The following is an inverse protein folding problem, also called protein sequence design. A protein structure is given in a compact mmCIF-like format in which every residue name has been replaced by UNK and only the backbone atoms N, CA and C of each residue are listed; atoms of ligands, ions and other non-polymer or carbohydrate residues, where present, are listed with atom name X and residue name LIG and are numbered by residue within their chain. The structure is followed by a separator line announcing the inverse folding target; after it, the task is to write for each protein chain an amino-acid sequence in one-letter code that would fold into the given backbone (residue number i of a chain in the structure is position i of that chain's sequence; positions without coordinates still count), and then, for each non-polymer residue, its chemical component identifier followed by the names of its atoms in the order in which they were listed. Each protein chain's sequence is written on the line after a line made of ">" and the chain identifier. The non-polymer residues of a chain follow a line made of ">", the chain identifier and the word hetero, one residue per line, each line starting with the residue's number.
data_IF_178840432313
#
_entry.id   IF_178840432313
#
_cell.length_a   1.000
_cell.length_b   1.000
_cell.length_c   1.000
_cell.angle_alpha   90.00
_cell.angle_beta   90.00
_cell.angle_gamma   90.00
#
_symmetry.space_group_name_H-M   'P 1'
#
loop_
_entity.id
_entity.type
_entity.pdbx_description
1 polymer ?
#
# COMPACT_ATOMS: atom_id res chain seq x y z
N UNK A 1 11.70 46.32 -1.23
CA UNK A 1 12.77 45.15 -0.60
C UNK A 1 12.12 44.10 0.50
N UNK A 2 12.02 43.29 0.04
CA UNK A 2 11.39 41.86 0.39
C UNK A 2 10.69 41.44 1.56
N UNK A 3 9.45 41.23 1.01
CA UNK A 3 8.34 40.81 2.23
C UNK A 3 8.25 39.36 1.94
N UNK A 4 8.91 38.48 2.67
CA UNK A 4 9.45 37.24 2.66
C UNK A 4 8.87 36.29 3.69
N UNK A 5 8.64 36.24 4.95
CA UNK A 5 8.73 36.07 5.79
C UNK A 5 7.46 34.70 6.77
N UNK A 6 6.49 35.09 5.88
CA UNK A 6 5.43 34.24 6.65
C UNK A 6 4.57 32.85 6.10
N UNK A 7 5.15 32.51 4.78
CA UNK A 7 5.42 31.14 4.47
C UNK A 7 5.66 30.18 4.81
N UNK A 8 6.57 30.22 5.88
CA UNK A 8 7.54 29.38 5.91
C UNK A 8 7.44 28.86 7.70
N UNK A 9 6.06 29.02 8.16
CA UNK A 9 6.01 29.01 9.56
C UNK A 9 5.39 27.97 9.43
N UNK A 10 4.17 27.49 8.45
CA UNK A 10 2.93 26.38 8.58
C UNK A 10 3.86 25.15 8.36
N UNK A 11 4.83 24.81 7.76
CA UNK A 11 5.13 23.32 7.29
C UNK A 11 6.04 22.83 8.48
N UNK A 12 6.42 23.36 9.19
CA UNK A 12 7.23 23.27 10.73
C UNK A 12 6.85 22.71 11.40
N UNK A 13 5.13 22.85 11.70
CA UNK A 13 4.29 22.00 12.89
C UNK A 13 4.52 20.86 12.48
N UNK A 14 3.60 20.17 11.30
CA UNK A 14 3.29 19.22 10.98
C UNK A 14 4.84 17.94 11.45
N UNK A 15 5.65 18.75 10.43
CA UNK A 15 6.77 18.28 10.42
C UNK A 15 7.41 17.27 11.62
N UNK A 16 7.47 18.62 13.01
CA UNK A 16 7.80 17.91 14.43
C UNK A 16 6.96 17.17 15.27
N UNK A 17 5.35 16.81 14.93
CA UNK A 17 4.83 16.11 15.40
C UNK A 17 5.14 14.81 14.77
N UNK A 18 5.43 14.69 13.46
CA UNK A 18 5.89 13.48 12.57
C UNK A 18 7.18 12.62 13.39
N UNK A 19 8.08 13.90 13.31
CA UNK A 19 9.78 13.25 14.61
C UNK A 19 9.32 13.25 15.43
N UNK A 20 8.34 13.52 16.51
CA UNK A 20 8.54 13.36 18.00
C UNK A 20 7.77 11.99 18.20
N UNK A 21 6.86 11.18 17.48
CA UNK A 21 6.12 10.64 16.74
C UNK A 21 6.79 9.30 16.22
N UNK A 22 7.56 9.07 15.91
CA UNK A 22 8.56 8.04 15.39
C UNK A 22 9.83 7.69 16.24
N UNK A 23 10.72 9.30 17.14
CA UNK A 23 11.70 8.74 17.70
C UNK A 23 11.07 7.95 19.14
N UNK A 24 9.56 7.73 19.70
CA UNK A 24 8.67 7.31 20.81
C UNK A 24 8.60 6.10 20.53
N UNK A 25 8.86 5.46 19.02
CA UNK A 25 8.42 4.13 18.28
C UNK A 25 9.45 3.12 18.18
N UNK A 26 11.02 3.98 17.93
CA UNK A 26 12.50 3.38 17.57
C UNK A 26 12.75 2.72 18.48
N UNK A 27 12.92 2.77 19.79
CA UNK A 27 13.49 2.25 20.92
C UNK A 27 13.31 0.64 21.55
N UNK A 28 13.78 -0.60 20.48
CA UNK A 28 14.53 -1.54 20.84
C UNK A 28 15.08 -2.40 20.09
N UNK A 29 16.34 -2.02 19.38
CA UNK A 29 16.81 -3.15 18.82
C UNK A 29 18.00 -3.86 19.59
N UNK A 30 17.80 -5.75 20.04
CA UNK A 30 18.83 -6.18 20.14
C UNK A 30 20.47 -6.37 19.66
N UNK A 31 21.15 -5.73 20.72
CA UNK A 31 22.87 -5.87 20.66
C UNK A 31 23.42 -6.87 20.00
N UNK A 32 23.88 -7.34 18.70
CA UNK A 32 24.31 -8.09 18.34
C UNK A 32 26.10 -8.23 18.63
N UNK A 33 26.19 -9.12 19.30
CA UNK A 33 27.21 -9.43 19.89
C UNK A 33 29.11 -9.49 18.93
N UNK A 34 29.94 -8.75 19.35
CA UNK A 34 31.13 -8.90 18.53
C UNK A 34 31.85 -10.56 18.22
N UNK A 35 32.43 -10.44 17.03
CA UNK A 35 33.41 -11.35 16.92
C UNK A 35 34.48 -10.76 15.71
N UNK A 36 35.55 -10.86 15.98
CA UNK A 36 36.58 -10.53 14.83
C UNK A 36 37.25 -10.75 13.78
N UNK A 37 37.58 -10.03 13.22
CA UNK A 37 38.38 -10.14 11.61
C UNK A 37 39.58 -11.20 11.74
N UNK A 38 39.72 -11.46 10.10
CA UNK A 38 40.70 -12.01 9.37
C UNK A 38 41.03 -11.76 8.38
N UNK A 39 42.16 -11.21 7.65
CA UNK A 39 42.36 -10.44 6.52
C UNK A 39 42.58 -11.45 5.51
N UNK A 40 42.61 -10.65 3.92
CA UNK A 40 43.03 -12.00 2.70
C UNK A 40 44.35 -11.73 2.17
N UNK A 41 45.05 -12.77 1.65
CA UNK A 41 46.80 -12.41 0.91
C UNK A 41 46.30 -13.37 -0.21
N UNK A 42 46.93 -12.33 -1.39
CA UNK A 42 47.91 -13.30 -2.35
C UNK A 42 47.42 -14.32 -3.44
N UNK A 43 47.87 -13.26 -4.49
CA UNK A 43 48.48 -13.98 -5.78
C UNK A 43 48.08 -13.81 -7.49
N UNK A 44 47.89 -13.08 -8.26
CA UNK A 44 47.82 -13.07 -9.72
C UNK A 44 49.79 -13.11 -9.32
N UNK A 45 50.11 -14.15 -10.74
CA UNK A 45 49.55 -13.51 -12.49
C UNK A 45 50.00 -14.74 -13.81
N UNK A 46 49.70 -14.09 -15.29
CA UNK A 46 50.11 -14.05 -16.38
C UNK A 46 49.32 -15.01 -17.37
N UNK A 47 48.86 -14.54 -18.32
CA UNK A 47 49.42 -14.43 -19.32
C UNK A 47 48.92 -15.28 -20.56
N UNK A 48 48.28 -15.39 -21.76
CA UNK A 48 48.43 -14.59 -22.57
C UNK A 48 47.66 -14.56 -24.20
N UNK A 49 47.58 -13.73 -24.92
CA UNK A 49 46.88 -13.43 -25.82
C UNK A 49 47.16 -14.36 -27.16
N UNK A 50 46.52 -13.77 -28.36
CA UNK A 50 46.31 -12.93 -28.91
C UNK A 50 45.05 -13.23 -30.02
N UNK A 51 44.19 -12.39 -31.00
CA UNK A 51 44.75 -11.77 -32.16
C UNK A 51 43.56 -10.91 -32.43
N UNK A 52 42.74 -9.87 -32.79
CA UNK A 52 41.66 -9.82 -34.01
C UNK A 52 41.80 -9.84 -35.18
N UNK A 53 41.09 -8.95 -36.32
CA UNK A 53 40.48 -7.83 -36.15
C UNK A 53 39.58 -7.79 -37.14
N UNK A 54 38.28 -7.15 -37.19
CA UNK A 54 37.42 -6.93 -37.99
C UNK A 54 36.62 -5.49 -38.08
N UNK A 55 36.81 -4.29 -38.61
CA UNK A 55 35.23 -3.74 -38.66
C UNK A 55 34.76 -4.12 -40.04
N UNK A 56 32.69 -3.41 -39.40
CA UNK A 56 32.36 -2.64 -40.46
C UNK A 56 31.34 -2.10 -40.00
N UNK A 57 31.11 -0.20 -39.90
CA UNK A 57 30.09 0.57 -39.90
C UNK A 57 28.67 -0.09 -41.36
N UNK A 58 27.81 0.10 -40.54
CA UNK A 58 27.28 1.12 -41.79
C UNK A 58 25.80 2.07 -41.32
N UNK A 59 26.38 3.26 -42.05
CA UNK A 59 24.81 4.33 -42.20
C UNK A 59 23.39 4.32 -41.77
N UNK A 60 22.95 5.21 -41.60
CA UNK A 60 21.49 5.81 -41.44
C UNK A 60 20.56 5.68 -42.77
N UNK A 61 19.54 5.01 -41.93
CA UNK A 61 18.01 5.71 -42.80
C UNK A 61 16.84 5.50 -42.19
N UNK A 62 16.15 6.46 -41.86
CA UNK A 62 14.95 6.30 -41.55
C UNK A 62 13.67 5.40 -41.24
N UNK A 63 12.89 5.83 -40.49
CA UNK A 63 11.82 5.69 -41.01
C UNK A 63 10.95 4.71 -39.32
N UNK A 64 10.47 5.26 -38.57
CA UNK A 64 9.56 4.75 -37.79
C UNK A 64 8.34 5.84 -37.14
N UNK A 65 7.16 5.80 -37.48
CA UNK A 65 6.02 6.65 -37.29
C UNK A 65 5.94 6.57 -35.68
N UNK A 66 5.60 7.64 -34.91
CA UNK A 66 5.14 7.94 -33.56
C UNK A 66 3.29 6.79 -33.27
N UNK A 67 4.01 6.04 -32.55
CA UNK A 67 2.28 5.40 -31.98
C UNK A 67 1.40 6.15 -31.62
N UNK A 68 -0.03 6.20 -31.40
CA UNK A 68 -0.65 7.37 -30.93
C UNK A 68 -0.74 6.74 -29.42
N UNK A 69 0.29 7.79 -28.56
CA UNK A 69 -0.48 7.76 -27.29
C UNK A 69 -1.68 8.05 -26.93
N UNK A 70 -2.57 6.73 -26.55
CA UNK A 70 -3.53 7.26 -25.68
C UNK A 70 -3.54 7.79 -23.91
N UNK A 71 -4.45 9.14 -24.17
CA UNK A 71 -4.07 9.68 -23.08
C UNK A 71 -4.59 8.36 -21.89
N UNK A 72 -4.54 9.07 -20.49
CA UNK A 72 -4.63 7.86 -19.56
C UNK A 72 -6.38 8.55 -18.87
N UNK A 73 -7.45 7.77 -19.56
CA UNK A 73 -9.07 8.58 -18.94
C UNK A 73 -8.59 9.21 -17.76
N UNK A 74 -8.77 10.54 -17.80
CA UNK A 74 -9.31 11.18 -16.74
C UNK A 74 -10.66 11.70 -16.07
N UNK A 75 -10.74 10.71 -15.04
CA UNK A 75 -11.54 10.75 -14.03
C UNK A 75 -12.10 12.20 -13.54
N UNK A 76 -13.01 13.08 -13.34
CA UNK A 76 -13.15 14.11 -12.54
C UNK A 76 -12.01 14.14 -11.12
N UNK A 77 -10.87 14.94 -11.26
CA UNK A 77 -10.57 14.99 -10.32
C UNK A 77 -10.94 16.27 -9.24
N UNK A 78 -11.79 15.27 -7.85
CA UNK A 78 -12.30 15.76 -7.34
C UNK A 78 -11.53 16.72 -6.34
N UNK A 79 -11.53 18.31 -5.80
CA UNK A 79 -11.30 18.67 -5.85
C UNK A 79 -10.67 18.52 -4.16
N UNK A 80 -9.26 18.75 -3.55
CA UNK A 80 -9.24 18.29 -2.42
C UNK A 80 -9.33 19.43 -1.36
N UNK A 81 -10.65 19.87 -0.90
CA UNK A 81 -10.75 20.83 -0.08
C UNK A 81 -11.67 20.06 1.04
N UNK A 82 -11.78 19.19 0.91
CA UNK A 82 -12.91 18.47 2.54
C UNK A 82 -12.24 17.69 3.02
N UNK A 83 -12.10 16.46 4.58
CA UNK A 83 -12.21 15.61 4.92
C UNK A 83 -12.57 14.60 4.12
N UNK A 84 -11.48 13.52 3.27
CA UNK A 84 -12.57 12.79 2.88
C UNK A 84 -13.03 12.06 4.03
N UNK A 85 -14.41 11.27 3.34
CA UNK A 85 -15.35 10.61 3.44
C UNK A 85 -15.39 9.34 3.14
N UNK A 86 -15.18 8.35 3.50
CA UNK A 86 -15.12 6.88 2.48
C UNK A 86 -16.24 6.80 2.41
N UNK A 87 -18.04 7.67 3.02
CA UNK A 87 -19.25 6.81 2.40
C UNK A 87 -19.55 7.33 1.09
N UNK A 88 -18.28 8.11 0.35
CA UNK A 88 -18.83 8.57 -1.02
C UNK A 88 -18.53 7.65 -2.07
N UNK A 89 -17.30 6.56 -1.35
CA UNK A 89 -16.86 5.41 -2.24
C UNK A 89 -17.94 4.26 -2.74
N UNK A 90 -19.00 4.09 -1.78
CA UNK A 90 -20.23 3.02 -1.02
C UNK A 90 -19.91 2.61 -2.47
N UNK A 91 -20.71 3.10 -3.62
CA UNK A 91 -20.76 2.54 -5.25
C UNK A 91 -20.20 1.27 -5.47
N UNK A 92 -18.90 2.05 -5.74
CA UNK A 92 -17.17 1.10 -5.94
C UNK A 92 -16.84 -0.27 -5.04
N UNK A 93 -17.49 0.52 -3.85
CA UNK A 93 -17.25 -0.77 -2.49
C UNK A 93 -17.89 -1.59 -2.82
N UNK A 94 -18.98 -1.59 -3.17
CA UNK A 94 -20.17 -2.73 -3.92
C UNK A 94 -19.88 -3.42 -4.98
N UNK A 95 -19.67 -2.56 -5.98
CA UNK A 95 -18.88 -3.27 -7.13
C UNK A 95 -17.83 -4.08 -7.04
N UNK A 96 -16.79 -3.80 -6.55
CA UNK A 96 -15.74 -4.56 -6.26
C UNK A 96 -15.63 -5.63 -5.33
N UNK A 97 -16.56 -4.94 -4.33
CA UNK A 97 -16.83 -6.15 -3.28
C UNK A 97 -17.62 -7.42 -3.69
N UNK A 98 -18.27 -7.19 -4.57
CA UNK A 98 -19.28 -8.12 -5.16
C UNK A 98 -18.49 -9.20 -6.30
N UNK A 99 -17.54 -8.10 -7.01
CA UNK A 99 -17.08 -9.10 -8.28
C UNK A 99 -15.70 -9.73 -7.50
N UNK A 100 -15.07 -9.47 -6.30
CA UNK A 100 -14.25 -10.14 -4.99
C UNK A 100 -14.62 -11.39 -4.70
N UNK A 101 -16.15 -11.00 -4.42
CA UNK A 101 -16.77 -12.33 -3.74
C UNK A 101 -16.99 -12.33 -2.19
N UNK A 102 -16.09 -10.95 -1.68
CA UNK A 102 -16.30 -10.42 -0.45
C UNK A 102 -17.36 -9.52 0.31
N UNK A 103 -17.29 -9.75 1.39
CA UNK A 103 -18.41 -8.71 2.02
C UNK A 103 -18.10 -6.88 1.60
N UNK A 104 -19.16 -6.26 1.37
CA UNK A 104 -19.37 -4.96 1.25
C UNK A 104 -18.78 -3.97 2.42
N UNK A 105 -19.64 -4.78 3.73
CA UNK A 105 -19.87 -3.74 4.71
C UNK A 105 -17.94 -4.20 5.42
N UNK A 106 -17.49 -4.70 4.91
CA UNK A 106 -16.17 -5.40 6.15
C UNK A 106 -15.28 -4.35 4.60
N UNK A 107 -15.10 -4.37 3.59
CA UNK A 107 -14.53 -3.62 2.84
C UNK A 107 -14.68 -1.82 3.19
N UNK A 108 -15.89 -1.38 3.28
CA UNK A 108 -16.02 -0.32 3.95
C UNK A 108 -15.27 -0.18 5.47
N UNK A 109 -15.99 -1.28 6.05
CA UNK A 109 -15.26 -0.94 7.50
C UNK A 109 -13.89 -0.90 7.52
N UNK A 110 -12.63 -1.74 6.55
CA UNK A 110 -11.70 -1.36 6.33
C UNK A 110 -11.29 0.48 5.94
N UNK A 111 -12.05 1.04 4.85
CA UNK A 111 -12.08 2.04 4.59
C UNK A 111 -11.68 2.90 5.58
N UNK A 112 -13.01 3.35 6.34
CA UNK A 112 -13.44 3.85 7.85
C UNK A 112 -11.61 3.61 8.68
N UNK A 113 -11.51 2.48 8.52
CA UNK A 113 -9.76 2.44 9.63
C UNK A 113 -9.06 2.87 9.21
N UNK A 114 -8.83 2.97 7.81
CA UNK A 114 -8.09 3.61 7.05
C UNK A 114 -7.44 5.04 7.01
N UNK A 115 -8.51 5.50 7.14
CA UNK A 115 -9.41 7.35 7.03
C UNK A 115 -9.16 8.09 8.08
N UNK A 116 -7.88 7.79 8.93
CA UNK A 116 -7.70 8.03 10.46
C UNK A 116 -6.59 9.32 9.72
N UNK A 117 -5.76 8.91 8.26
CA UNK A 117 -4.95 10.36 7.87
C UNK A 117 -5.58 10.87 6.87
N UNK A 118 -5.39 12.53 6.39
CA UNK A 118 -5.85 12.57 5.74
C UNK A 118 -5.09 11.96 4.02
N UNK A 119 -5.92 11.29 3.05
CA UNK A 119 -5.31 11.24 1.69
C UNK A 119 -5.55 11.93 0.79
N UNK A 120 -4.93 12.68 0.34
CA UNK A 120 -4.39 13.64 0.02
C UNK A 120 -3.10 13.35 -1.28
N UNK A 121 -3.41 13.47 -2.47
CA UNK A 121 -2.66 12.43 -3.52
C UNK A 121 -1.15 13.16 -3.81
N UNK A 122 -1.47 14.80 -3.75
CA UNK A 122 0.03 15.29 -3.76
C UNK A 122 0.91 15.18 -2.48
N UNK A 123 0.37 15.22 -1.16
CA UNK A 123 0.90 14.87 0.20
C UNK A 123 1.66 13.19 0.01
N UNK A 124 0.93 12.11 -0.48
CA UNK A 124 0.99 11.09 -0.67
C UNK A 124 2.41 10.71 -1.72
N UNK A 125 2.24 11.66 -2.66
CA UNK A 125 3.08 11.39 -3.64
C UNK A 125 4.72 11.83 -2.81
N UNK A 126 4.64 13.08 -2.28
CA UNK A 126 5.90 13.69 -1.60
C UNK A 126 6.18 12.61 -0.59
N UNK A 127 5.41 12.25 0.15
CA UNK A 127 5.67 10.82 0.75
C UNK A 127 6.36 10.02 0.24
N UNK A 128 5.97 9.00 -0.54
CA UNK A 128 6.31 8.34 -1.53
C UNK A 128 7.61 8.26 -1.86
N UNK A 129 8.63 9.46 -2.18
CA UNK A 129 9.66 9.96 -2.76
C UNK A 129 10.80 9.83 -1.57
N UNK A 130 9.69 9.46 -0.62
CA UNK A 130 10.58 9.15 0.88
C UNK A 130 10.82 8.11 1.61
N UNK A 131 9.67 7.48 1.34
CA UNK A 131 9.66 5.98 1.68
C UNK A 131 8.80 5.49 1.08
N UNK A 132 9.42 4.46 0.04
CA UNK A 132 9.35 3.87 -1.03
C UNK A 132 8.34 2.95 -0.87
N UNK A 133 8.54 1.97 0.36
CA UNK A 133 7.68 1.24 0.71
C UNK A 133 6.36 1.47 1.55
N UNK A 134 6.15 2.82 2.17
CA UNK A 134 4.85 3.17 2.37
C UNK A 134 3.76 2.46 1.64
N UNK A 135 2.54 2.64 2.25
CA UNK A 135 1.04 2.15 2.43
C UNK A 135 0.56 3.66 1.72
N UNK A 136 -0.35 3.37 0.36
CA UNK A 136 -0.64 4.62 -0.37
C UNK A 136 -2.50 4.38 -0.99
N UNK A 137 -3.35 5.22 -1.15
CA UNK A 137 -4.66 5.36 -1.50
C UNK A 137 -5.48 5.65 -0.35
N UNK A 138 -6.51 5.47 -0.64
CA UNK A 138 -7.49 5.09 0.39
C UNK A 138 -8.32 4.33 1.34
N UNK A 139 -7.45 2.88 0.79
CA UNK A 139 -7.49 1.86 1.01
C UNK A 139 -5.70 1.48 1.80
N UNK A 140 -4.93 2.55 1.68
CA UNK A 140 -3.63 2.29 2.99
C UNK A 140 -2.62 0.86 2.21
N UNK A 141 -3.02 0.77 1.46
CA UNK A 141 -2.34 -0.44 0.75
C UNK A 141 -0.87 -0.91 0.60
N UNK A 142 -0.31 -1.49 1.30
CA UNK A 142 1.59 -1.96 1.04
C UNK A 142 1.73 -2.24 -0.66
N UNK A 143 3.01 -1.73 -1.03
CA UNK A 143 3.46 -1.92 -2.51
C UNK A 143 3.59 -3.35 -2.68
N UNK A 144 3.87 -4.54 -1.94
CA UNK A 144 4.05 -6.25 -1.78
C UNK A 144 2.46 -6.70 -2.02
N UNK A 145 1.70 -6.31 -1.04
CA UNK A 145 0.29 -6.44 -1.16
C UNK A 145 -0.41 -6.46 -2.61
N UNK A 146 0.04 -4.93 -2.99
CA UNK A 146 -0.62 -4.33 -4.32
C UNK A 146 -0.08 -5.65 -5.35
N UNK A 147 1.58 -5.72 -5.58
CA UNK A 147 1.71 -6.32 -6.41
C UNK A 147 1.61 -7.82 -6.54
N UNK A 148 1.52 -8.66 -5.42
CA UNK A 148 0.48 -10.06 -5.45
C UNK A 148 -0.82 -10.09 -5.68
N UNK A 149 -1.70 -8.86 -5.29
CA UNK A 149 -3.20 -8.88 -6.29
C UNK A 149 -2.91 -8.92 -7.09
N UNK A 150 -2.16 -7.23 -8.17
CA UNK A 150 -1.75 -7.02 -9.33
C UNK A 150 -2.04 -8.44 -10.37
N UNK A 151 -0.44 -9.33 -9.73
CA UNK A 151 -0.14 -10.51 -10.83
C UNK A 151 -1.57 -11.37 -10.79
N UNK A 152 -2.62 -11.59 -9.54
CA UNK A 152 -3.39 -12.88 -9.81
C UNK A 152 -4.43 -12.01 -9.99
N UNK A 153 -5.06 -10.96 -10.14
CA UNK A 153 -6.81 -10.71 -10.46
C UNK A 153 -6.49 -9.45 -11.86
N UNK A 154 -5.42 -9.57 -12.85
CA UNK A 154 -5.77 -9.05 -13.97
C UNK A 154 -5.25 -7.37 -13.82
N UNK A 155 -4.55 -7.04 -12.93
CA UNK A 155 -4.35 -5.29 -12.47
C UNK A 155 -3.43 -4.99 -14.03
N UNK A 156 -3.03 -5.83 -14.65
CA UNK A 156 -1.97 -5.64 -15.54
C UNK A 156 -1.97 -4.19 -16.28
N UNK A 157 -0.85 -3.58 -15.97
CA UNK A 157 -0.75 -2.40 -16.51
C UNK A 157 -0.67 -0.89 -15.45
N UNK A 158 -1.93 -1.41 -14.51
CA UNK A 158 -1.87 -1.20 -13.15
C UNK A 158 -0.44 -1.03 -12.13
N UNK A 159 -0.24 0.39 -11.95
CA UNK A 159 1.03 0.38 -10.45
C UNK A 159 0.56 0.82 -9.28
N UNK A 160 1.44 0.32 -8.72
CA UNK A 160 1.01 0.75 -6.96
C UNK A 160 1.31 1.97 -7.13
N UNK A 161 2.53 2.50 -7.80
CA UNK A 161 2.55 4.43 -8.08
C UNK A 161 0.82 5.40 -8.14
N UNK A 162 -0.14 4.68 -8.42
CA UNK A 162 -1.20 5.07 -8.86
C UNK A 162 -1.79 5.16 -8.14
N UNK A 163 -2.00 4.68 -6.54
CA UNK A 163 -3.15 3.93 -5.70
C UNK A 163 -3.66 5.77 -4.92
N UNK A 164 -2.81 6.75 -4.76
CA UNK A 164 -3.03 7.68 -4.70
C UNK A 164 -4.20 8.83 -5.23
N UNK A 165 -4.26 8.07 -6.22
CA UNK A 165 -4.73 9.21 -7.54
C UNK A 165 -5.85 8.68 -8.04
N UNK A 166 -5.98 6.97 -8.10
CA UNK A 166 -7.19 6.56 -8.54
C UNK A 166 -7.61 6.17 -7.20
N UNK A 167 -8.71 6.18 -6.82
CA UNK A 167 -9.74 5.79 -5.35
C UNK A 167 -10.47 4.37 -6.12
N UNK A 168 -10.64 4.50 -7.34
CA UNK A 168 -11.22 2.56 -7.82
C UNK A 168 -10.36 1.99 -7.88
N UNK A 169 -9.47 2.19 -8.42
CA UNK A 169 -8.17 1.04 -8.32
C UNK A 169 -7.65 0.66 -6.84
N UNK A 170 -7.76 1.67 -5.74
CA UNK A 170 -7.41 1.11 -4.38
C UNK A 170 -8.56 0.38 -3.96
N UNK A 171 -9.58 0.75 -3.98
CA UNK A 171 -10.45 -0.19 -3.68
C UNK A 171 -10.66 -1.62 -4.50
N UNK A 172 -10.53 -1.33 -5.53
CA UNK A 172 -10.88 -2.98 -6.69
C UNK A 172 -9.06 -3.62 -5.85
N UNK A 173 -8.45 -3.11 -5.93
CA UNK A 173 -7.04 -3.81 -5.11
C UNK A 173 -7.44 -4.33 -3.75
N UNK A 174 -7.81 -3.45 -3.02
CA UNK A 174 -8.22 -3.95 -1.62
C UNK A 174 -9.21 -5.43 -1.45
N UNK A 175 -10.47 -5.16 -1.94
CA UNK A 175 -11.03 -6.40 -2.34
C UNK A 175 -10.68 -7.29 -2.94
N UNK A 176 -9.93 -7.54 -4.13
CA UNK A 176 -9.14 -8.76 -4.53
C UNK A 176 -7.87 -9.27 -3.32
N UNK A 177 -7.38 -8.06 -2.89
CA UNK A 177 -6.45 -8.79 -1.34
C UNK A 177 -6.96 -9.67 -0.63
N UNK A 178 -8.77 -8.91 0.24
CA UNK A 178 -9.04 -9.63 1.06
C UNK A 178 -9.69 -10.98 0.05
N UNK A 179 -10.24 -11.22 -0.96
CA UNK A 179 -10.74 -12.27 -1.43
C UNK A 179 -9.32 -13.16 -1.02
N UNK A 180 -8.00 -12.52 -2.07
CA UNK A 180 -6.64 -13.81 -1.68
C UNK A 180 -6.73 -14.17 -0.09
N UNK A 181 -6.63 -13.08 0.57
CA UNK A 181 -7.01 -13.32 1.75
C UNK A 181 -7.83 -14.35 2.82
N UNK A 182 -8.85 -14.24 2.24
CA UNK A 182 -10.28 -15.55 2.22
C UNK A 182 -9.56 -17.01 1.75
N UNK A 183 -9.34 -17.07 0.78
CA UNK A 183 -9.01 -18.13 0.12
C UNK A 183 -7.89 -18.77 1.39
N UNK A 184 -6.90 -17.98 1.54
CA UNK A 184 -5.96 -18.82 2.34
C UNK A 184 -6.65 -19.65 3.65
N UNK A 185 -7.40 -18.72 4.55
CA UNK A 185 -8.62 -19.10 6.05
C UNK A 185 -8.25 -20.82 5.87
N UNK A 186 -8.06 -21.08 7.09
CA UNK A 186 -8.43 -23.16 7.44
C UNK A 186 -9.45 -23.26 7.04
N UNK A 187 -10.03 -24.38 6.83
CA UNK A 187 -11.60 -24.51 7.21
C UNK A 187 -11.73 -25.23 8.66
N UNK A 188 -10.83 -25.40 9.25
CA UNK A 188 -11.05 -25.11 10.59
C UNK A 188 -10.11 -24.50 11.42
N UNK A 189 -11.33 -23.63 12.44
CA UNK A 189 -10.53 -22.68 13.09
C UNK A 189 -10.38 -22.93 14.74
N UNK A 190 -9.51 -22.46 15.31
CA UNK A 190 -9.36 -22.51 17.20
C UNK A 190 -9.96 -21.60 17.79
N UNK A 191 -9.64 -20.26 16.73
CA UNK A 191 -10.27 -18.69 17.07
C UNK A 191 -11.52 -18.54 17.52
N UNK A 192 -11.96 -17.69 18.25
CA UNK A 192 -12.99 -16.93 18.50
C UNK A 192 -13.35 -16.02 17.64
N UNK A 193 -12.53 -15.89 16.27
CA UNK A 193 -12.75 -14.44 15.40
C UNK A 193 -13.66 -15.17 14.38
N UNK A 194 -14.44 -14.57 13.53
CA UNK A 194 -15.13 -14.21 12.96
C UNK A 194 -14.05 -14.31 11.43
N UNK A 195 -15.02 -14.86 10.64
CA UNK A 195 -14.30 -14.79 9.47
C UNK A 195 -13.59 -13.12 8.85
N UNK A 196 -15.12 -12.10 8.93
CA UNK A 196 -14.42 -10.67 9.07
C UNK A 196 -13.11 -10.10 9.71
N UNK A 197 -13.58 -10.77 10.66
CA UNK A 197 -12.16 -10.06 11.96
C UNK A 197 -10.76 -10.76 11.27
N UNK A 198 -10.78 -11.86 11.17
CA UNK A 198 -9.71 -12.45 10.49
C UNK A 198 -9.35 -11.85 9.36
N UNK A 199 -10.32 -11.48 8.03
CA UNK A 199 -9.72 -10.67 6.91
C UNK A 199 -9.06 -9.21 7.30
N UNK A 200 -9.68 -8.45 8.32
CA UNK A 200 -9.27 -7.44 8.52
C UNK A 200 -8.08 -7.15 9.81
N UNK A 201 -7.69 -8.53 10.13
CA UNK A 201 -6.54 -8.95 10.72
C UNK A 201 -5.82 -9.36 9.59
N UNK A 202 -6.39 -9.80 8.86
CA UNK A 202 -4.93 -10.00 7.35
C UNK A 202 -4.69 -8.75 6.75
N UNK A 203 -5.92 -7.95 6.57
CA UNK A 203 -5.48 -6.87 5.75
C UNK A 203 -4.01 -5.63 6.42
N UNK A 204 -4.66 -5.73 7.99
CA UNK A 204 -3.43 -5.14 9.08
C UNK A 204 -2.20 -5.56 9.07
N UNK A 205 -2.36 -7.13 9.14
CA UNK A 205 -0.71 -7.28 9.66
C UNK A 205 -0.41 -8.74 8.64
N UNK A 206 -0.84 -8.62 7.55
CA UNK A 206 -0.26 -10.26 6.79
C UNK A 206 -1.05 -11.29 6.76
N UNK A 207 -0.89 -11.88 5.63
CA UNK A 207 -1.47 -13.24 6.13
C UNK A 207 -0.93 -14.28 6.66
N UNK A 208 0.39 -14.21 6.64
CA UNK A 208 1.11 -15.42 8.31
C UNK A 208 0.10 -15.05 9.59
N UNK A 209 0.21 -13.66 9.91
CA UNK A 209 -0.32 -13.56 10.67
C UNK A 209 -1.96 -13.36 11.58
N UNK A 210 -2.50 -13.44 10.16
CA UNK A 210 -4.09 -13.61 10.08
C UNK A 210 -4.06 -15.46 10.26
N UNK A 211 -3.35 -16.07 10.03
CA UNK A 211 -3.45 -17.63 9.85
C UNK A 211 -3.07 -18.45 11.43
N UNK A 212 -1.66 -17.41 12.11
CA UNK A 212 -1.49 -17.54 13.68
C UNK A 212 -2.88 -17.11 14.22
N UNK A 213 -3.19 -16.05 13.90
CA UNK A 213 -4.95 -15.81 14.87
C UNK A 213 -5.52 -16.95 14.53
N UNK A 214 -6.38 -17.28 13.57
CA UNK A 214 -7.32 -18.48 13.03
C UNK A 214 -6.89 -19.71 13.95
N UNK A 215 -5.49 -19.71 13.92
CA UNK A 215 -5.16 -21.13 15.26
C UNK A 215 -5.20 -20.91 16.64
N UNK A 216 -5.67 -19.33 16.95
CA UNK A 216 -6.02 -18.93 18.22
C UNK A 216 -4.46 -18.01 18.86
N UNK A 217 -3.92 -17.74 18.14
CA UNK A 217 -2.61 -16.90 18.59
C UNK A 217 -3.63 -15.88 19.26
N UNK A 218 -3.20 -14.29 19.81
CA UNK A 218 -3.91 -13.17 20.70
C UNK A 218 -3.07 -11.90 19.99
N UNK A 219 -4.27 -10.91 19.44
CA UNK A 219 -3.53 -10.30 18.86
C UNK A 219 -2.56 -9.34 19.84
N UNK A 220 -1.79 -8.54 19.55
CA UNK A 220 -1.04 -7.34 19.68
C UNK A 220 -1.86 -6.54 20.19
N UNK A 221 -1.26 -5.36 20.99
CA UNK A 221 -2.29 -4.04 21.55
C UNK A 221 -2.72 -2.95 19.99
N UNK A 222 -1.32 -3.11 18.99
CA UNK A 222 -1.84 -2.61 17.96
C UNK A 222 -3.04 -3.65 16.95
N UNK A 223 -3.11 -4.89 16.78
CA UNK A 223 -4.14 -5.35 15.94
C UNK A 223 -5.10 -5.54 16.83
N UNK A 224 -5.36 -5.58 17.79
CA UNK A 224 -6.58 -5.52 18.87
C UNK A 224 -7.18 -3.33 18.76
N UNK A 225 -6.54 -2.87 18.69
CA UNK A 225 -7.06 -2.01 18.35
C UNK A 225 -7.39 -1.57 16.83
N UNK A 226 -6.93 -2.31 16.05
CA UNK A 226 -7.28 -2.30 15.21
C UNK A 226 -8.72 -2.69 14.68
N UNK A 227 -9.20 -3.84 15.28
CA UNK A 227 -10.62 -4.61 15.46
C UNK A 227 -11.36 -3.77 16.14
N UNK A 228 -11.01 -3.19 17.26
CA UNK A 228 -12.29 -2.52 18.19
C UNK A 228 -12.51 -1.07 16.71
N UNK A 229 -11.44 -0.71 16.38
CA UNK A 229 -12.16 0.42 15.55
C UNK A 229 -12.85 -0.67 14.10
N UNK A 230 -12.59 -1.35 13.76
CA UNK A 230 -13.28 -1.90 12.77
C UNK A 230 -15.41 -2.39 13.31
N UNK A 231 -14.79 -2.76 14.29
CA UNK A 231 -16.14 -2.79 15.27
C UNK A 231 -17.03 -1.82 15.40
N UNK A 232 -16.55 -0.90 15.71
CA UNK A 232 -16.97 0.65 15.96
C UNK A 232 -17.20 1.41 14.62
N UNK A 233 -16.63 1.05 13.85
CA UNK A 233 -16.82 1.46 12.12
C UNK A 233 -18.03 0.49 11.81
N UNK A 234 -18.65 -0.68 12.22
CA UNK A 234 -18.98 -1.33 11.45
C UNK A 234 -20.96 -0.98 11.42
N UNK A 235 -21.57 -0.59 12.25
CA UNK A 235 -23.02 -0.27 11.97
C UNK A 235 -22.66 1.09 10.87
N UNK A 236 -21.87 1.62 10.72
CA UNK A 236 -21.62 2.93 9.88
C UNK A 236 -20.84 2.43 8.44
N UNK A 237 -20.40 1.62 8.54
CA UNK A 237 -20.36 0.73 7.19
C UNK A 237 -21.13 0.09 6.55
N UNK A 238 -21.85 -0.66 7.75
CA UNK A 238 -23.06 -1.08 6.74
C UNK A 238 -24.32 -0.15 6.30
N UNK A 239 -24.42 1.00 6.82
CA UNK A 239 -25.32 1.96 6.57
C UNK A 239 -24.99 2.72 4.95
N UNK A 240 -23.79 2.87 5.03
CA UNK A 240 -23.29 3.37 3.71
C UNK A 240 -23.32 2.44 2.67
N UNK A 241 -23.20 1.24 2.80
CA UNK A 241 -22.82 0.52 1.57
C UNK A 241 -24.10 0.10 1.43
N UNK A 242 -25.56 -0.33 2.29
CA UNK A 242 -26.80 -0.67 2.40
C UNK A 242 -27.76 0.35 1.15
N UNK A 243 -26.88 1.56 1.10
CA UNK A 243 -27.73 2.39 0.08
C UNK A 243 -29.33 2.95 0.55
N UNK A 244 -29.66 3.05 1.85
CA UNK A 244 -30.38 3.24 2.52
C UNK A 244 -29.99 4.25 3.58
N UNK A 245 -30.29 5.95 3.82
CA UNK A 245 -30.52 6.96 4.62
C UNK A 245 -30.89 6.86 6.22
#
# INVERSE_FOLDING_TARGET
>A
MTDSGARRRWVVVPVLVLVAWLLVRGGHAPESADGPRASPSGASPSETGPTGPAAAKPTERAGTTPAPSVPPATGPAVPSNGAYDPASCAAQVRKHAARAGIEPRLLMAILYNESYKPHDPELERAWQRYKPDAAFGIANMHRAAFDETRQRHGLAGRRWEELPDDRDLAIEAAAWHLHDLAAMLPGHRSAPYTTDELLALGYNTGSGNMLAFARGARPGSQAQSYLDRLHANWDKAGKAVSGRP
#
